data_IF_601231619149
#
_entry.id   IF_601231619149
#
_cell.length_a   1.000
_cell.length_b   1.000
_cell.length_c   1.000
_cell.angle_alpha   90.00
_cell.angle_beta   90.00
_cell.angle_gamma   90.00
#
_symmetry.space_group_name_H-M   'P 1'
#
loop_
_entity.id
_entity.type
_entity.pdbx_description
1 polymer ?
#
# COMPACT_ATOMS: atom_id res chain seq x y z
N UNK A 1 -33.21 34.86 -3.30
CA UNK A 1 -31.47 34.38 -4.39
C UNK A 1 -30.40 34.47 -3.30
N UNK A 2 -30.15 35.54 -2.17
CA UNK A 2 -29.46 35.27 -1.68
C UNK A 2 -28.60 33.84 -0.84
N UNK A 3 -29.93 33.83 0.29
CA UNK A 3 -30.01 32.69 0.53
C UNK A 3 -30.00 31.19 0.38
N UNK A 4 -30.06 30.77 -1.31
CA UNK A 4 -29.63 29.91 -1.75
C UNK A 4 -28.32 30.31 -2.23
N UNK A 5 -27.50 31.51 -2.53
CA UNK A 5 -26.27 31.17 -2.89
C UNK A 5 -25.46 31.02 -1.91
N UNK A 6 -25.83 31.20 -0.73
CA UNK A 6 -24.97 31.10 0.44
C UNK A 6 -25.07 29.25 1.12
N UNK A 7 -25.70 28.99 0.65
CA UNK A 7 -25.99 27.56 0.74
C UNK A 7 -25.76 26.22 0.17
N UNK A 8 -25.75 26.93 -1.42
CA UNK A 8 -24.64 26.40 -2.34
C UNK A 8 -23.42 26.66 -1.61
N UNK A 9 -22.70 28.02 -1.40
CA UNK A 9 -21.22 27.74 -1.42
C UNK A 9 -20.75 27.26 0.48
N UNK A 10 -21.83 27.05 1.09
CA UNK A 10 -21.64 26.02 2.38
C UNK A 10 -21.18 24.80 1.57
N UNK A 11 -22.54 24.60 1.11
CA UNK A 11 -22.04 22.37 0.70
C UNK A 11 -20.68 22.46 -0.29
N UNK A 12 -20.23 23.31 -1.75
CA UNK A 12 -19.24 23.59 -1.78
C UNK A 12 -17.86 23.45 -1.03
N UNK A 13 -18.11 23.88 0.23
CA UNK A 13 -16.71 24.75 1.18
C UNK A 13 -16.74 22.60 1.85
N UNK A 14 -17.92 22.47 2.38
CA UNK A 14 -18.08 21.20 2.61
C UNK A 14 -17.37 20.01 1.86
N UNK A 15 -17.83 19.78 0.81
CA UNK A 15 -17.02 18.43 -0.16
C UNK A 15 -15.50 18.54 0.02
N UNK A 16 -14.96 19.92 -0.21
CA UNK A 16 -13.94 20.14 -0.04
C UNK A 16 -12.52 19.08 1.08
N UNK A 17 -13.39 19.54 1.62
CA UNK A 17 -13.05 18.92 3.39
C UNK A 17 -13.24 17.54 3.63
N UNK A 18 -13.34 16.73 2.78
CA UNK A 18 -13.35 14.99 2.58
C UNK A 18 -12.37 14.53 2.46
N UNK A 19 -11.85 13.64 3.47
CA UNK A 19 -10.44 12.86 3.12
C UNK A 19 -11.42 11.00 2.87
N UNK A 20 -10.68 10.79 1.50
CA UNK A 20 -11.23 9.43 1.27
C UNK A 20 -10.30 8.68 1.49
N UNK A 21 -10.02 7.90 2.53
CA UNK A 21 -8.88 6.65 2.79
C UNK A 21 -9.74 5.64 2.69
N UNK A 22 -8.81 4.57 2.02
CA UNK A 22 -9.34 3.60 1.56
C UNK A 22 -8.56 2.45 2.39
N UNK A 23 -9.06 1.30 3.41
CA UNK A 23 -8.77 0.21 3.93
C UNK A 23 -9.92 -0.92 3.07
N UNK A 24 -8.87 -1.98 2.68
CA UNK A 24 -9.16 -3.09 1.90
C UNK A 24 -9.26 -4.27 2.86
N UNK A 25 -10.24 -4.57 3.86
CA UNK A 25 -10.47 -5.69 4.43
C UNK A 25 -12.05 -5.65 5.11
N UNK A 26 -12.11 -6.73 6.46
CA UNK A 26 -13.13 -6.87 7.17
C UNK A 26 -13.56 -5.68 8.06
N UNK A 27 -12.81 -4.87 8.44
CA UNK A 27 -13.12 -3.70 9.15
C UNK A 27 -13.01 -2.38 8.26
N UNK A 28 -13.63 -1.58 7.29
CA UNK A 28 -13.59 -0.83 6.47
C UNK A 28 -13.38 0.89 7.60
N UNK A 29 -13.86 0.52 8.24
CA UNK A 29 -14.39 1.61 9.18
C UNK A 29 -13.24 2.43 10.45
N UNK A 30 -12.52 1.41 10.50
CA UNK A 30 -11.07 1.59 11.30
C UNK A 30 -9.91 1.62 10.92
N UNK A 31 -9.56 2.63 10.37
CA UNK A 31 -8.52 2.89 9.48
C UNK A 31 -7.28 3.78 10.29
N UNK A 32 -6.03 3.07 9.88
CA UNK A 32 -4.72 3.38 10.79
C UNK A 32 -4.51 4.38 9.98
N UNK A 33 -4.53 5.71 10.90
CA UNK A 33 -4.06 7.09 10.49
C UNK A 33 -2.40 7.36 9.72
N UNK A 34 -2.05 6.31 9.86
CA UNK A 34 -0.44 5.91 9.52
C UNK A 34 -0.40 5.55 8.25
N UNK A 35 -1.25 4.74 8.04
CA UNK A 35 -1.51 3.85 6.98
C UNK A 35 -1.62 4.27 5.19
N UNK A 36 -0.83 4.60 4.17
CA UNK A 36 -1.21 4.74 2.61
C UNK A 36 -2.10 3.92 2.03
N UNK A 37 -1.49 2.43 2.53
CA UNK A 37 -2.66 1.07 2.21
C UNK A 37 -2.32 -0.09 3.38
N UNK A 38 -3.66 0.04 3.82
CA UNK A 38 -4.21 -1.21 4.78
C UNK A 38 -4.80 -2.32 4.44
N UNK A 39 -4.51 -3.45 4.50
CA UNK A 39 -4.94 -4.93 3.98
C UNK A 39 -5.28 -5.24 5.17
N UNK A 40 -6.51 -5.94 5.27
CA UNK A 40 -6.69 -6.85 6.62
C UNK A 40 -7.95 -7.57 6.19
N UNK A 41 -7.86 -9.16 6.68
CA UNK A 41 -8.26 -10.15 6.12
C UNK A 41 -7.96 -11.55 6.53
N UNK A 42 -8.87 -12.12 7.58
CA UNK A 42 -8.77 -13.72 8.09
C UNK A 42 -8.33 -14.69 7.39
N UNK A 43 -8.76 -14.52 5.42
CA UNK A 43 -8.48 -15.60 4.76
C UNK A 43 -7.94 -15.19 3.34
N UNK A 44 -7.26 -13.88 3.44
CA UNK A 44 -6.48 -13.76 1.99
C UNK A 44 -5.17 -13.05 2.81
N UNK A 45 -4.54 -13.19 1.72
CA UNK A 45 -3.06 -12.15 1.68
C UNK A 45 -2.71 -11.43 0.33
N UNK A 46 -1.69 -10.34 0.99
CA UNK A 46 -0.69 -9.88 -0.23
C UNK A 46 0.11 -10.78 -0.83
N UNK A 47 -0.04 -11.17 -2.11
CA UNK A 47 1.13 -11.61 -2.93
C UNK A 47 2.06 -10.32 -3.29
N UNK A 48 2.86 -10.80 -2.83
CA UNK A 48 3.86 -9.50 -3.95
C UNK A 48 4.33 -10.49 -5.01
N UNK A 49 5.39 -9.58 -5.44
CA UNK A 49 5.87 -10.27 -7.36
C UNK A 49 6.94 -11.08 -6.77
N UNK A 50 6.79 -12.18 -7.15
CA UNK A 50 7.11 -13.44 -7.20
C UNK A 50 8.00 -13.99 -8.48
N UNK A 51 9.42 -13.99 -8.41
CA UNK A 51 10.18 -14.07 -9.42
C UNK A 51 11.42 -15.11 -8.81
N UNK A 52 12.41 -15.95 -10.28
CA UNK A 52 13.55 -16.76 -9.57
C UNK A 52 14.44 -15.60 -9.38
N UNK A 53 15.77 -16.15 -9.18
CA UNK A 53 17.00 -15.35 -8.73
C UNK A 53 17.56 -14.48 -10.01
N UNK A 54 16.98 -15.51 -11.12
CA UNK A 54 17.57 -15.00 -11.75
C UNK A 54 16.79 -13.14 -12.53
N UNK A 55 15.49 -13.38 -12.08
CA UNK A 55 14.73 -12.41 -12.56
C UNK A 55 14.78 -11.54 -11.47
N UNK A 56 15.28 -12.12 -10.21
CA UNK A 56 14.96 -10.67 -8.84
C UNK A 56 16.32 -10.03 -9.21
N UNK A 57 17.54 -10.32 -10.06
CA UNK A 57 18.50 -9.72 -10.14
C UNK A 57 18.48 -8.94 -11.52
N UNK A 58 17.60 -9.65 -12.03
CA UNK A 58 17.66 -7.95 -13.33
C UNK A 58 16.44 -6.92 -13.52
N UNK A 59 15.46 -7.04 -12.08
CA UNK A 59 15.26 -5.78 -11.67
C UNK A 59 15.96 -5.07 -11.37
N UNK A 60 15.65 -3.72 -11.53
CA UNK A 60 16.01 -1.91 -11.29
C UNK A 60 15.18 -1.75 -9.97
N UNK A 61 15.18 -2.00 -9.14
CA UNK A 61 14.60 -1.53 -7.86
C UNK A 61 14.97 -0.25 -7.55
N UNK A 62 13.87 0.38 -6.41
CA UNK A 62 13.99 1.25 -5.35
C UNK A 62 14.46 0.58 -4.31
N UNK A 63 15.31 1.49 -2.98
CA UNK A 63 15.03 1.04 -2.19
C UNK A 63 13.81 1.16 -1.21
N UNK A 64 14.05 -0.38 -0.70
CA UNK A 64 12.62 -0.91 -0.42
C UNK A 64 11.81 -1.57 -1.10
N UNK A 65 12.10 -2.00 -2.18
CA UNK A 65 11.31 -2.64 -3.13
C UNK A 65 11.30 -3.94 -2.27
N UNK A 66 10.06 -5.29 -2.60
CA UNK A 66 9.90 -6.18 -1.82
C UNK A 66 9.97 -7.24 -2.73
N UNK A 67 10.29 -8.81 -2.63
CA UNK A 67 10.21 -10.08 -4.25
C UNK A 67 10.34 -10.74 -2.64
N UNK A 68 8.66 -12.19 -3.48
CA UNK A 68 9.55 -13.25 -3.04
C UNK A 68 10.15 -14.61 -3.82
N UNK A 69 11.57 -14.45 -3.94
CA UNK A 69 12.45 -14.95 -4.36
C UNK A 69 11.93 -16.41 -4.19
N UNK A 70 11.60 -17.11 -4.99
CA UNK A 70 11.17 -19.00 -5.12
C UNK A 70 12.27 -19.92 -5.55
N UNK A 71 13.30 -19.49 -5.87
CA UNK A 71 14.23 -20.36 -5.77
C UNK A 71 15.05 -20.17 -4.25
N UNK A 72 14.88 -19.58 -3.58
CA UNK A 72 15.22 -19.25 -1.99
C UNK A 72 14.18 -19.15 -1.39
N UNK A 73 13.31 -19.48 -1.97
CA UNK A 73 11.85 -19.61 -1.20
C UNK A 73 11.86 -18.45 0.03
N UNK A 74 12.48 -17.27 0.16
CA UNK A 74 12.39 -16.23 0.96
C UNK A 74 11.86 -14.81 0.43
N UNK A 75 11.41 -14.01 1.38
CA UNK A 75 11.24 -12.48 0.74
C UNK A 75 12.24 -11.80 1.13
N UNK A 76 12.43 -11.12 -0.19
CA UNK A 76 13.85 -10.16 -0.03
C UNK A 76 13.37 -8.77 -0.18
N UNK A 77 14.11 -7.68 0.41
CA UNK A 77 14.14 -6.60 0.41
C UNK A 77 15.40 -5.99 -0.47
N UNK A 78 15.14 -4.92 -0.93
CA UNK A 78 16.44 -4.00 -1.90
C UNK A 78 16.92 -3.05 -0.61
N UNK A 79 17.63 -2.80 -0.60
CA UNK A 79 18.37 -1.99 0.68
C UNK A 79 18.99 -0.31 0.18
N UNK A 80 18.78 -0.35 -1.21
CA UNK A 80 19.81 0.70 -1.71
C UNK A 80 20.84 0.33 -2.55
N UNK A 81 21.37 -1.26 -2.11
CA UNK A 81 22.77 -1.03 -2.50
C UNK A 81 22.54 -2.73 -3.19
N UNK A 82 21.84 -3.92 -2.54
CA UNK A 82 21.66 -4.83 -2.88
C UNK A 82 20.11 -5.73 -2.53
N UNK A 83 20.01 -7.04 -2.35
CA UNK A 83 18.95 -7.87 -2.39
C UNK A 83 19.75 -8.79 -0.88
N UNK A 84 18.51 -7.81 0.10
CA UNK A 84 18.76 -8.60 1.29
C UNK A 84 17.94 -9.70 1.50
N UNK A 85 18.39 -10.98 1.77
CA UNK A 85 17.13 -12.04 2.40
C UNK A 85 16.80 -11.65 4.04
N UNK A 86 14.77 -12.10 3.91
CA UNK A 86 14.42 -11.95 5.10
C UNK A 86 14.63 -12.91 5.96
N UNK A 87 14.71 -14.17 5.02
CA UNK A 87 14.35 -15.63 6.35
C UNK A 87 15.65 -15.95 6.57
N UNK A 88 17.23 -15.56 6.14
CA UNK A 88 18.41 -15.74 6.95
C UNK A 88 18.71 -14.69 7.92
N UNK A 89 18.81 -16.01 9.07
CA UNK A 89 19.22 -15.41 10.86
C UNK A 89 20.45 -15.43 11.06
#
# INVERSE_FOLDING_TARGET
MKKKLLITYFLCVFSAVMSAQIKIGDNPQNIDAASVLELESTDRVLVITRVNTSQMNAIIPNQGAMVYNTDDQCIFYYDGTGWQNLCAS
#
